data_IF_470209254062
#
_entry.id   IF_470209254062
#
_cell.length_a   1.000
_cell.length_b   1.000
_cell.length_c   1.000
_cell.angle_alpha   90.00
_cell.angle_beta   90.00
_cell.angle_gamma   90.00
#
_symmetry.space_group_name_H-M   'P 1'
#
loop_
_entity.id
_entity.type
_entity.pdbx_description
1 polymer ?
#
# COMPACT_ATOMS: atom_id res chain seq x y z
N UNK A 1 -3.94 -12.76 23.00
CA UNK A 1 -4.87 -11.83 21.78
C UNK A 1 -3.59 -12.27 20.80
N UNK A 2 -4.04 -13.01 19.52
CA UNK A 2 -3.56 -13.38 18.74
C UNK A 2 -3.43 -11.67 17.11
N UNK A 3 -1.83 -11.22 17.50
CA UNK A 3 -1.76 -9.75 16.83
C UNK A 3 -1.65 -10.49 15.17
N UNK A 4 -1.89 -9.49 14.35
CA UNK A 4 -1.69 -10.01 12.95
C UNK A 4 -0.68 -8.94 12.90
N UNK A 5 0.74 -9.27 12.53
CA UNK A 5 1.70 -8.71 11.29
C UNK A 5 1.17 -8.68 9.76
N UNK A 6 1.03 -7.48 9.82
CA UNK A 6 1.49 -6.95 8.12
C UNK A 6 2.60 -5.75 7.71
N UNK A 7 3.62 -6.45 7.14
CA UNK A 7 4.49 -5.29 6.84
C UNK A 7 4.32 -4.90 5.00
N UNK A 8 4.61 -3.92 4.45
CA UNK A 8 4.73 -3.46 3.51
C UNK A 8 5.70 -3.10 2.43
N UNK A 9 5.84 -3.41 1.09
CA UNK A 9 7.23 -2.96 0.73
C UNK A 9 7.22 -2.46 -0.06
N UNK A 10 7.54 -1.10 -0.80
CA UNK A 10 7.54 -0.32 -2.18
C UNK A 10 8.37 -1.21 -2.95
N UNK A 11 8.44 -1.13 -4.29
CA UNK A 11 8.99 -1.60 -5.44
C UNK A 11 8.44 -1.25 -6.73
N UNK A 12 8.39 -1.11 -7.79
CA UNK A 12 8.12 -1.24 -9.03
C UNK A 12 7.12 -2.76 -9.70
N UNK A 13 6.29 -2.28 -9.93
CA UNK A 13 5.61 -4.11 -10.52
C UNK A 13 6.20 -4.71 -10.70
N UNK A 14 7.38 -4.47 -12.32
CA UNK A 14 7.96 -5.04 -12.98
C UNK A 14 9.65 -5.94 -12.35
N UNK A 15 10.08 -4.69 -10.91
CA UNK A 15 11.35 -4.79 -10.55
C UNK A 15 11.54 -6.68 -9.94
N UNK A 16 12.87 -6.42 -10.37
CA UNK A 16 13.31 -7.51 -8.98
C UNK A 16 12.90 -7.79 -7.45
N UNK A 17 12.59 -6.64 -7.20
CA UNK A 17 11.97 -6.76 -5.55
C UNK A 17 10.86 -5.24 -5.97
N UNK A 18 9.74 -6.34 -6.25
CA UNK A 18 8.25 -5.66 -6.53
C UNK A 18 7.32 -4.99 -5.23
N UNK A 19 6.58 -4.24 -5.19
CA UNK A 19 5.74 -4.17 -4.53
C UNK A 19 4.88 -5.61 -3.60
N UNK A 20 4.73 -6.10 -2.19
CA UNK A 20 4.82 -6.92 -1.66
C UNK A 20 3.89 -7.08 -0.06
N UNK A 21 3.28 -7.94 0.20
CA UNK A 21 3.15 -7.92 1.47
C UNK A 21 3.50 -9.06 2.32
N UNK A 22 4.01 -9.35 3.28
CA UNK A 22 4.43 -10.27 4.36
C UNK A 22 3.30 -10.14 5.86
N UNK A 23 3.10 -10.91 5.77
CA UNK A 23 2.10 -11.56 6.91
C UNK A 23 2.35 -12.37 7.91
N UNK A 24 2.80 -12.13 9.50
CA UNK A 24 2.97 -12.61 10.11
C UNK A 24 4.18 -13.53 10.45
N UNK A 25 5.63 -12.58 9.77
CA UNK A 25 6.71 -13.40 9.64
C UNK A 25 6.85 -14.15 8.20
N UNK A 26 6.02 -14.26 7.36
CA UNK A 26 5.65 -15.03 6.33
C UNK A 26 7.12 -14.49 5.54
N UNK A 27 7.68 -14.66 4.31
CA UNK A 27 8.31 -14.00 3.16
C UNK A 27 7.83 -13.06 2.42
N UNK A 28 8.25 -12.20 1.81
CA UNK A 28 7.03 -11.51 0.98
C UNK A 28 6.66 -11.81 -0.06
N UNK A 29 5.14 -11.40 -0.58
CA UNK A 29 4.96 -12.39 -1.82
C UNK A 29 4.32 -11.18 -2.19
N UNK A 30 5.25 -10.98 -3.86
CA UNK A 30 4.62 -9.87 -4.84
C UNK A 30 3.04 -10.00 -4.81
N UNK A 31 2.39 -8.94 -5.01
CA UNK A 31 1.09 -8.39 -5.61
C UNK A 31 0.98 -9.32 -6.81
N UNK A 32 -0.25 -10.09 -7.02
CA UNK A 32 -0.42 -10.73 -8.27
C UNK A 32 -1.61 -9.68 -8.91
N UNK A 33 -1.04 -9.11 -10.55
CA UNK A 33 -1.34 -8.26 -10.90
C UNK A 33 -2.74 -8.61 -11.75
N UNK A 34 -3.24 -9.72 -11.76
CA UNK A 34 -4.41 -10.50 -12.49
C UNK A 34 -5.71 -10.21 -12.20
N UNK A 35 -6.28 -10.54 -10.63
CA UNK A 35 -7.04 -9.87 -10.18
C UNK A 35 -7.42 -10.15 -8.12
N UNK A 36 -7.57 -8.19 -8.18
CA UNK A 36 -8.17 -7.86 -6.98
C UNK A 36 -7.73 -8.96 -5.85
N UNK A 37 -6.20 -9.81 -5.71
CA UNK A 37 -6.41 -10.70 -5.04
C UNK A 37 -6.41 -10.15 -3.16
N UNK A 38 -7.50 -11.41 -2.63
CA UNK A 38 -7.70 -11.46 -1.27
C UNK A 38 -6.59 -12.40 -0.38
N UNK A 39 -5.57 -11.70 0.20
CA UNK A 39 -4.57 -12.19 0.37
C UNK A 39 -5.03 -12.67 2.10
N UNK A 40 -5.40 -12.17 2.68
CA UNK A 40 -6.18 -12.81 4.05
C UNK A 40 -7.68 -12.30 4.16
N UNK A 41 -8.58 -13.20 4.51
CA UNK A 41 -10.22 -13.06 4.88
C UNK A 41 -10.61 -13.75 6.53
N UNK A 42 -10.63 -12.88 7.26
CA UNK A 42 -11.57 -13.45 8.30
C UNK A 42 -12.14 -12.44 8.54
N UNK A 43 -13.14 -12.82 9.96
CA UNK A 43 -14.14 -12.09 10.72
C UNK A 43 -13.79 -10.55 10.87
N UNK A 44 -13.19 -10.62 11.65
CA UNK A 44 -12.33 -8.94 11.90
C UNK A 44 -11.68 -7.90 11.31
N UNK A 45 -10.57 -9.13 10.38
CA UNK A 45 -9.63 -8.44 9.97
C UNK A 45 -9.57 -9.37 8.61
N UNK A 46 -9.38 -8.65 7.01
CA UNK A 46 -8.96 -8.87 6.11
C UNK A 46 -8.22 -7.85 5.43
N UNK A 47 -7.36 -8.42 4.54
CA UNK A 47 -6.71 -7.79 3.57
C UNK A 47 -6.57 -8.10 2.14
N UNK A 48 -7.00 -7.25 1.53
CA UNK A 48 -7.00 -7.43 -0.06
C UNK A 48 -5.89 -6.43 -0.68
N UNK A 49 -5.76 -6.74 -2.32
CA UNK A 49 -4.66 -6.04 -2.90
C UNK A 49 -5.44 -5.94 -3.70
N UNK A 50 -5.18 -4.67 -4.52
CA UNK A 50 -5.29 -4.62 -6.19
C UNK A 50 -4.33 -3.95 -6.15
N UNK A 51 -4.66 -3.79 -8.31
CA UNK A 51 -3.54 -2.53 -8.96
C UNK A 51 -4.34 -1.91 -9.17
N UNK A 52 -4.52 -0.02 -9.49
CA UNK A 52 -5.08 1.11 -10.10
C UNK A 52 -4.64 1.79 -10.69
N UNK A 53 -5.07 2.40 -11.29
CA UNK A 53 -4.04 3.06 -12.47
C UNK A 53 -5.49 4.80 -12.05
N UNK A 54 -4.90 5.19 -10.95
CA UNK A 54 -6.11 6.02 -10.15
C UNK A 54 -6.03 7.44 -11.12
N UNK A 55 -4.79 7.91 -11.41
CA UNK A 55 -4.49 8.87 -12.17
C UNK A 55 -3.63 8.91 -13.35
N UNK A 56 -4.77 8.12 -13.89
CA UNK A 56 -3.73 7.62 -15.92
C UNK A 56 -2.83 9.08 -16.43
N UNK A 57 -1.82 8.43 -16.92
CA UNK A 57 -1.27 9.56 -17.71
C UNK A 57 -0.33 10.90 -16.42
N UNK A 58 -0.81 10.57 -15.08
CA UNK A 58 0.12 11.35 -13.90
C UNK A 58 1.25 10.28 -13.31
N UNK A 59 0.44 9.32 -13.05
CA UNK A 59 1.63 8.08 -12.34
C UNK A 59 1.58 6.54 -13.57
N UNK A 60 2.17 6.12 -12.90
CA UNK A 60 2.61 4.66 -13.36
C UNK A 60 1.32 3.63 -12.69
N UNK A 61 1.05 2.17 -13.41
CA UNK A 61 -0.03 1.62 -12.64
C UNK A 61 0.52 1.52 -10.72
N UNK A 62 -0.41 1.71 -10.18
CA UNK A 62 0.01 1.65 -8.93
C UNK A 62 -0.59 0.68 -7.76
N UNK A 63 -0.05 0.28 -7.08
CA UNK A 63 -0.19 -0.73 -6.50
C UNK A 63 -1.06 -0.49 -4.95
N UNK A 64 -1.44 -0.99 -4.47
CA UNK A 64 -2.66 -0.95 -3.14
C UNK A 64 -2.70 -1.85 -2.45
N UNK A 65 -2.98 -2.01 -1.35
CA UNK A 65 -3.36 -2.64 -0.54
C UNK A 65 -4.24 -2.21 0.76
N UNK A 66 -5.45 -2.52 0.83
CA UNK A 66 -6.79 -2.50 1.52
C UNK A 66 -6.85 -3.34 2.74
N UNK A 67 -6.90 -2.69 3.98
CA UNK A 67 -6.99 -3.34 5.18
C UNK A 67 -8.10 -3.51 6.02
N UNK A 68 -8.95 -3.85 6.54
CA UNK A 68 -10.23 -3.78 7.02
C UNK A 68 -10.04 -4.24 8.75
N UNK A 69 -10.21 -3.70 9.66
CA UNK A 69 -10.09 -4.25 11.25
C UNK A 69 -11.05 -3.50 12.27
N UNK A 70 -12.26 -4.43 11.80
CA UNK A 70 -13.72 -3.74 12.19
C UNK A 70 -14.60 -2.29 11.45
N UNK A 71 -14.75 -1.51 11.84
CA UNK A 71 -14.70 0.01 11.53
C UNK A 71 -13.62 0.54 10.62
N UNK A 72 -12.42 -0.01 11.05
CA UNK A 72 -11.44 0.66 10.73
C UNK A 72 -10.89 0.15 9.34
N UNK A 73 -11.04 0.69 8.51
CA UNK A 73 -10.04 0.95 7.57
C UNK A 73 -8.23 1.40 6.68
N UNK A 74 -7.29 0.85 6.75
CA UNK A 74 -5.83 1.22 6.33
C UNK A 74 -6.10 1.10 5.19
N UNK A 75 -5.66 1.89 4.31
CA UNK A 75 -5.18 1.83 2.63
C UNK A 75 -3.57 2.25 2.84
N UNK A 76 -3.06 1.00 1.86
CA UNK A 76 -1.68 1.71 1.49
C UNK A 76 -1.09 1.51 -0.10
N UNK A 77 -1.00 2.88 -0.87
CA UNK A 77 -1.30 2.90 -1.84
C UNK A 77 0.65 2.96 -2.53
N UNK A 78 1.09 2.56 -2.95
CA UNK A 78 2.47 2.78 -3.87
C UNK A 78 2.53 4.06 -5.11
N UNK A 79 3.03 5.18 -5.14
CA UNK A 79 3.17 5.76 -6.35
C UNK A 79 4.66 5.46 -7.09
N UNK A 80 4.40 5.30 -8.45
CA UNK A 80 5.44 5.27 -8.89
C UNK A 80 6.39 6.06 -9.97
N UNK A 81 6.90 6.74 -9.75
CA UNK A 81 7.65 7.87 -10.61
C UNK A 81 9.03 7.51 -11.75
N UNK A 82 8.92 7.91 -12.90
CA UNK A 82 10.21 7.20 -13.65
C UNK A 82 9.78 5.81 -14.12
N UNK A 83 10.70 5.16 -14.87
CA UNK A 83 10.68 3.78 -15.70
C UNK A 83 11.56 2.94 -15.59
N UNK A 84 11.59 1.58 -15.68
CA UNK A 84 12.65 1.00 -15.71
C UNK A 84 13.50 0.66 -14.10
N UNK A 85 14.60 1.02 -14.47
CA UNK A 85 16.33 1.74 -13.99
C UNK A 85 15.83 2.85 -13.16
N UNK A 86 15.35 3.98 -13.76
CA UNK A 86 15.31 5.50 -12.86
C UNK A 86 13.85 5.34 -12.23
N UNK A 87 13.22 4.27 -11.95
CA UNK A 87 12.17 3.86 -11.15
C UNK A 87 12.27 4.48 -9.62
N UNK A 88 11.02 4.81 -9.24
CA UNK A 88 11.16 5.21 -7.72
C UNK A 88 9.79 4.58 -7.57
N UNK A 89 10.03 4.28 -6.23
CA UNK A 89 8.57 4.31 -5.62
C UNK A 89 8.06 4.32 -4.23
N UNK A 90 7.49 5.09 -4.08
CA UNK A 90 7.27 5.58 -2.82
C UNK A 90 5.92 5.55 -2.24
N UNK A 91 5.46 4.95 -0.69
CA UNK A 91 4.15 4.65 -0.15
C UNK A 91 3.57 5.64 0.69
N UNK A 92 2.11 5.89 0.00
CA UNK A 92 1.29 6.58 0.87
C UNK A 92 0.14 5.75 1.64
N UNK A 93 -0.28 6.27 3.05
CA UNK A 93 -0.37 5.27 4.17
C UNK A 93 -2.33 6.19 4.05
N UNK A 94 -3.13 5.92 4.49
CA UNK A 94 -4.18 6.02 4.68
C UNK A 94 -4.98 5.56 5.74
N UNK A 95 -5.54 6.34 6.83
CA UNK A 95 -6.31 4.92 8.07
C UNK A 95 -7.50 6.15 8.06
N UNK A 96 -8.59 5.07 8.04
CA UNK A 96 -10.26 5.96 8.28
C UNK A 96 -10.79 5.24 9.03
N UNK A 97 -12.36 5.71 9.40
CA UNK A 97 -13.14 4.95 10.72
C UNK A 97 -12.22 5.03 11.98
N UNK A 98 -11.47 6.01 12.19
CA UNK A 98 -11.09 6.31 14.25
C UNK A 98 -12.18 7.22 14.25
N UNK A 99 -13.02 6.40 15.26
CA UNK A 99 -13.63 8.01 16.19
C UNK A 99 -12.44 9.13 16.29
N UNK A 100 -13.58 10.28 16.08
CA UNK A 100 -12.84 11.69 16.21
C UNK A 100 -12.04 11.93 15.16
N UNK A 101 -11.23 11.19 14.34
CA UNK A 101 -10.54 11.86 12.86
C UNK A 101 -10.97 11.25 11.69
N UNK A 102 -11.12 12.15 10.98
CA UNK A 102 -11.30 12.04 9.54
C UNK A 102 -11.06 11.27 8.87
N UNK A 103 -9.43 11.12 8.60
CA UNK A 103 -8.57 10.79 8.15
C UNK A 103 -7.23 10.64 8.80
N UNK A 104 -6.09 9.65 9.17
CA UNK A 104 -4.94 9.97 9.29
C UNK A 104 -4.09 9.24 8.27
N UNK A 105 -2.66 9.75 7.47
CA UNK A 105 -2.20 9.53 6.30
C UNK A 105 -0.96 10.68 6.23
N UNK A 106 0.04 10.05 5.07
CA UNK A 106 0.80 10.54 4.47
C UNK A 106 1.96 10.06 3.90
N UNK A 107 2.77 10.57 3.03
CA UNK A 107 3.56 9.63 2.00
C UNK A 107 4.48 9.12 3.36
N UNK A 108 4.75 7.79 3.48
CA UNK A 108 5.98 6.93 3.70
C UNK A 108 6.98 7.32 2.70
N UNK A 109 8.12 7.99 2.55
CA UNK A 109 8.96 8.02 1.72
C UNK A 109 10.29 6.97 2.23
N UNK A 110 11.25 6.58 1.36
CA UNK A 110 12.47 5.86 1.93
C UNK A 110 12.96 5.87 2.94
N UNK A 111 13.06 7.41 3.49
CA UNK A 111 13.83 7.52 4.54
C UNK A 111 12.54 7.92 5.89
N UNK A 112 11.45 7.73 5.56
CA UNK A 112 10.88 7.88 6.67
C UNK A 112 9.73 9.04 6.53
N UNK A 113 8.30 9.09 7.70
CA UNK A 113 7.74 10.26 7.55
C UNK A 113 8.30 11.90 7.87
N UNK A 114 9.71 11.72 8.34
CA UNK A 114 10.04 13.08 7.21
C UNK A 114 10.79 13.45 5.98
N UNK A 115 10.40 12.30 5.31
CA UNK A 115 11.02 12.57 3.75
C UNK A 115 9.71 12.42 3.25
N UNK A 116 8.55 12.48 3.63
CA UNK A 116 7.12 12.29 2.99
C UNK A 116 7.40 13.21 2.20
N UNK A 117 7.12 12.84 1.03
CA UNK A 117 6.68 13.92 -0.32
C UNK A 117 5.15 14.84 0.30
N UNK A 118 5.34 16.18 0.19
CA UNK A 118 3.88 16.70 0.47
C UNK A 118 2.73 16.07 -0.88
N UNK A 119 1.35 15.79 -0.46
CA UNK A 119 0.53 15.40 -1.34
C UNK A 119 0.22 16.41 -2.83
N UNK A 120 -0.10 15.86 -3.58
CA UNK A 120 -0.25 17.01 -4.97
C UNK A 120 -1.32 18.00 -4.30
N UNK A 121 -1.43 18.80 -4.93
CA UNK A 121 -2.84 19.94 -4.81
C UNK A 121 -3.93 19.19 -5.51
N UNK A 122 -4.79 19.22 -4.96
CA UNK A 122 -6.25 19.12 -5.69
C UNK A 122 -6.52 20.12 -7.10
#
# INVERSE_FOLDING_TARGET
MDGHEVLVRAGPVDGAIPFGVSLNGSAFNPIDLSSGSKILAGTSFSVSSMISDDEPGVWGPDAKLQMKIGAVSVTVKQHTEGRLADSRSMLDLSVDGLDAVDSVGGWLGVDGALAAGQAPAE
#
